data_IF_359291949494
#
_entry.id   IF_359291949494
#
_cell.length_a   1.000
_cell.length_b   1.000
_cell.length_c   1.000
_cell.angle_alpha   90.00
_cell.angle_beta   90.00
_cell.angle_gamma   90.00
#
_symmetry.space_group_name_H-M   'P 1'
#
loop_
_entity.id
_entity.type
_entity.pdbx_description
1 polymer ?
#
# COMPACT_ATOMS: atom_id res chain seq x y z
N UNK A 1 16.41 -33.60 22.81
CA UNK A 1 16.95 -33.97 23.82
C UNK A 1 18.20 -34.42 23.94
N UNK A 2 18.87 -35.77 23.17
CA UNK A 2 19.76 -36.94 23.19
C UNK A 2 21.30 -35.55 22.78
N UNK A 3 21.49 -34.44 22.18
CA UNK A 3 22.05 -33.50 21.90
C UNK A 3 22.41 -32.98 23.24
N UNK A 4 21.21 -32.61 24.06
CA UNK A 4 21.34 -31.70 25.25
C UNK A 4 21.86 -32.66 26.07
N UNK A 5 21.78 -33.89 26.19
CA UNK A 5 22.35 -34.60 27.23
C UNK A 5 23.31 -35.13 27.25
N UNK A 6 23.99 -34.88 26.25
CA UNK A 6 25.80 -35.58 25.69
C UNK A 6 26.39 -34.11 25.07
N UNK A 7 25.87 -32.95 24.87
CA UNK A 7 26.85 -31.70 24.83
C UNK A 7 26.77 -30.99 26.34
N UNK A 8 25.93 -31.25 27.52
CA UNK A 8 25.80 -30.50 28.72
C UNK A 8 26.12 -31.51 29.60
N UNK A 9 27.36 -31.95 30.11
CA UNK A 9 27.33 -32.99 30.79
C UNK A 9 27.17 -33.18 32.38
N UNK A 10 27.51 -31.88 33.33
CA UNK A 10 26.90 -31.53 34.27
C UNK A 10 26.06 -31.27 34.70
N UNK A 11 25.19 -31.86 35.94
CA UNK A 11 23.82 -30.89 36.50
C UNK A 11 24.09 -29.74 36.61
N UNK A 12 25.30 -28.89 37.35
CA UNK A 12 24.77 -27.48 37.33
C UNK A 12 24.78 -26.58 36.42
N UNK A 13 25.72 -27.37 35.36
CA UNK A 13 25.81 -26.25 33.78
C UNK A 13 24.38 -26.81 32.70
N UNK A 14 23.73 -28.06 33.08
CA UNK A 14 22.46 -27.95 32.76
C UNK A 14 21.64 -27.43 33.14
N UNK A 15 21.56 -27.05 34.87
CA UNK A 15 20.39 -26.27 35.64
C UNK A 15 20.95 -24.33 34.74
N UNK A 16 21.86 -24.20 34.77
CA UNK A 16 22.10 -22.79 34.25
C UNK A 16 21.67 -22.71 33.11
N UNK A 17 22.12 -23.45 32.11
CA UNK A 17 21.80 -23.83 30.48
C UNK A 17 19.68 -23.60 30.93
N UNK A 18 19.11 -24.41 31.61
CA UNK A 18 17.80 -24.11 31.44
C UNK A 18 17.14 -22.77 31.86
N UNK A 19 17.79 -22.28 32.76
CA UNK A 19 17.63 -21.16 33.31
C UNK A 19 17.67 -20.11 32.28
N UNK A 20 19.03 -20.20 31.83
CA UNK A 20 19.35 -19.23 30.15
C UNK A 20 18.10 -18.95 29.19
N UNK A 21 17.18 -20.59 29.34
CA UNK A 21 16.10 -20.40 28.23
C UNK A 21 14.80 -20.43 28.98
N UNK A 22 14.92 -19.78 30.21
CA UNK A 22 13.59 -18.95 30.66
C UNK A 22 12.96 -19.79 31.23
N UNK A 23 13.48 -21.59 31.39
CA UNK A 23 12.91 -22.47 32.64
C UNK A 23 12.76 -21.71 33.73
N UNK A 24 11.64 -21.79 34.58
CA UNK A 24 11.41 -21.41 35.56
C UNK A 24 12.25 -21.60 37.07
N UNK A 25 13.14 -21.32 37.68
CA UNK A 25 12.96 -21.80 39.01
C UNK A 25 12.26 -22.53 39.67
N UNK A 26 11.32 -22.73 39.76
CA UNK A 26 9.73 -23.59 40.16
C UNK A 26 10.11 -25.08 39.43
N UNK A 27 10.27 -24.64 38.01
CA UNK A 27 10.45 -26.26 37.90
C UNK A 27 11.77 -26.93 38.11
N UNK A 28 12.68 -25.81 38.08
CA UNK A 28 14.38 -26.42 38.20
C UNK A 28 14.31 -27.20 39.92
N UNK A 29 13.31 -26.64 40.75
CA UNK A 29 12.53 -27.30 42.25
C UNK A 29 12.75 -28.31 42.48
N UNK A 30 11.65 -28.97 41.15
CA UNK A 30 10.76 -30.57 40.96
C UNK A 30 12.53 -31.49 40.58
N UNK A 31 13.62 -30.99 40.23
CA UNK A 31 15.06 -31.88 40.33
C UNK A 31 15.68 -32.07 41.49
N UNK A 32 15.03 -33.46 42.14
CA UNK A 32 15.58 -33.58 43.12
C UNK A 32 16.70 -34.54 43.39
N UNK A 33 18.10 -34.26 44.25
CA UNK A 33 19.45 -34.41 44.38
C UNK A 33 19.72 -36.33 43.52
N UNK A 34 18.63 -36.63 43.79
CA UNK A 34 18.93 -38.67 43.54
C UNK A 34 18.56 -38.92 42.33
N UNK A 35 18.28 -37.88 41.16
CA UNK A 35 17.57 -38.03 39.68
C UNK A 35 18.58 -37.59 39.20
N UNK A 36 18.58 -38.60 37.94
CA UNK A 36 19.91 -38.15 36.97
C UNK A 36 19.37 -36.94 36.23
N UNK A 37 20.19 -36.86 35.15
CA UNK A 37 20.03 -35.50 34.42
C UNK A 37 18.63 -36.05 33.28
N UNK A 38 19.05 -37.28 33.15
CA UNK A 38 18.01 -37.74 31.97
C UNK A 38 16.56 -37.58 32.31
N UNK A 39 16.15 -38.48 33.70
CA UNK A 39 14.75 -38.25 34.12
C UNK A 39 14.45 -37.25 33.94
N UNK A 40 15.11 -36.14 35.24
CA UNK A 40 14.82 -34.65 34.81
C UNK A 40 14.13 -34.30 33.37
N UNK A 41 14.75 -34.14 32.65
CA UNK A 41 14.51 -34.03 31.59
C UNK A 41 13.55 -34.43 30.66
N UNK A 42 12.80 -35.88 30.91
CA UNK A 42 11.83 -36.80 30.57
C UNK A 42 10.65 -36.61 31.05
N UNK A 43 10.94 -36.06 32.35
CA UNK A 43 9.36 -35.20 32.86
C UNK A 43 9.78 -33.73 32.57
N UNK A 44 10.47 -32.89 32.30
CA UNK A 44 10.28 -31.85 31.99
C UNK A 44 9.63 -31.89 30.11
N UNK A 45 10.54 -32.17 29.24
CA UNK A 45 9.89 -32.11 27.94
C UNK A 45 8.36 -32.65 27.79
N UNK A 46 7.76 -33.10 28.02
CA UNK A 46 6.35 -33.18 27.82
C UNK A 46 5.62 -31.68 28.20
N UNK A 47 6.14 -31.16 29.16
CA UNK A 47 5.51 -30.26 30.37
C UNK A 47 5.46 -28.50 28.91
N UNK A 48 6.97 -28.90 28.52
CA UNK A 48 7.08 -27.86 27.39
C UNK A 48 6.26 -28.16 26.22
N UNK A 49 5.95 -29.35 25.92
CA UNK A 49 5.30 -29.29 24.32
C UNK A 49 3.86 -29.17 24.64
N UNK A 50 3.21 -28.93 25.78
CA UNK A 50 1.78 -28.79 26.22
C UNK A 50 1.37 -27.54 25.36
N UNK A 51 2.38 -26.45 25.18
CA UNK A 51 1.77 -25.26 24.67
C UNK A 51 2.76 -24.17 24.10
N UNK A 52 2.28 -23.48 23.28
CA UNK A 52 3.66 -22.61 22.33
C UNK A 52 4.67 -22.15 22.64
N UNK A 53 4.53 -21.54 23.67
CA UNK A 53 5.62 -20.86 24.37
C UNK A 53 6.67 -21.90 25.01
N UNK A 54 6.12 -22.98 25.34
CA UNK A 54 7.37 -24.20 25.69
C UNK A 54 7.96 -24.81 24.54
N UNK A 55 6.93 -25.01 23.31
CA UNK A 55 7.80 -25.20 22.57
C UNK A 55 8.71 -24.39 21.79
N UNK A 56 8.53 -22.88 21.82
CA UNK A 56 9.13 -21.87 21.78
C UNK A 56 10.79 -21.94 22.60
N UNK A 57 10.68 -22.57 24.07
CA UNK A 57 11.65 -22.68 24.60
C UNK A 57 12.32 -23.76 23.84
N UNK A 58 11.83 -24.96 23.72
CA UNK A 58 12.54 -26.07 23.43
C UNK A 58 13.77 -25.59 22.13
N UNK A 59 12.93 -25.00 21.17
CA UNK A 59 13.34 -24.27 19.73
C UNK A 59 14.34 -23.38 20.11
N UNK A 60 14.21 -22.59 21.23
CA UNK A 60 15.55 -21.77 21.49
C UNK A 60 17.01 -22.63 21.87
N UNK A 61 16.63 -23.30 22.94
CA UNK A 61 17.44 -24.26 23.33
C UNK A 61 18.05 -25.21 22.40
N UNK A 62 17.50 -25.94 21.40
CA UNK A 62 17.65 -26.19 20.27
C UNK A 62 18.57 -25.59 19.21
N UNK A 63 18.51 -24.28 19.02
CA UNK A 63 19.52 -23.14 18.69
C UNK A 63 20.29 -22.94 19.02
N UNK A 64 20.48 -22.61 20.42
CA UNK A 64 21.43 -22.53 21.13
C UNK A 64 22.66 -23.44 21.08
N UNK A 65 22.15 -24.90 20.84
CA UNK A 65 22.75 -26.26 21.04
C UNK A 65 23.45 -26.32 19.73
N UNK A 66 22.98 -25.85 18.66
CA UNK A 66 23.14 -25.98 17.30
C UNK A 66 24.13 -25.51 16.86
N UNK A 67 24.88 -24.22 17.80
CA UNK A 67 25.77 -23.30 17.52
C UNK A 67 26.80 -23.79 18.59
N UNK A 68 26.81 -24.69 19.31
CA UNK A 68 28.01 -24.94 20.21
C UNK A 68 29.03 -25.63 19.16
N UNK A 69 30.09 -24.69 19.40
CA UNK A 69 31.80 -25.41 18.70
C UNK A 69 32.53 -26.30 19.51
N UNK A 70 32.46 -26.17 21.02
CA UNK A 70 32.87 -26.34 21.96
C UNK A 70 31.83 -26.45 23.06
N UNK A 71 32.87 -27.75 23.80
CA UNK A 71 32.40 -28.33 24.94
C UNK A 71 32.44 -28.27 26.53
N UNK A 72 32.77 -27.48 27.04
CA UNK A 72 33.49 -26.87 28.16
C UNK A 72 33.10 -28.40 29.70
N UNK A 73 32.16 -28.46 29.62
CA UNK A 73 31.68 -29.45 30.15
C UNK A 73 32.72 -30.77 30.55
N UNK A 74 32.79 -30.98 29.17
CA UNK A 74 33.58 -32.19 28.82
C UNK A 74 34.96 -32.31 28.32
N UNK A 75 35.99 -31.19 27.88
CA UNK A 75 36.85 -30.52 28.12
C UNK A 75 37.50 -30.73 29.44
N UNK A 76 36.57 -30.36 30.28
CA UNK A 76 37.15 -30.13 31.76
C UNK A 76 37.88 -31.35 32.60
N UNK A 77 37.66 -32.78 32.63
CA UNK A 77 37.92 -33.67 32.70
C UNK A 77 38.68 -34.47 31.92
N UNK A 78 39.45 -35.29 31.82
CA UNK A 78 40.27 -36.19 30.84
C UNK A 78 39.39 -37.08 30.90
N UNK A 79 38.73 -38.27 31.90
CA UNK A 79 37.70 -39.50 31.62
C UNK A 79 36.40 -38.68 30.78
N UNK A 80 36.48 -37.71 30.69
CA UNK A 80 34.96 -37.37 29.67
C UNK A 80 35.48 -36.79 28.29
N UNK A 81 37.04 -36.74 27.91
CA UNK A 81 37.16 -36.36 26.59
C UNK A 81 36.90 -37.34 25.53
N UNK A 82 36.54 -38.59 26.19
CA UNK A 82 36.30 -39.52 24.96
C UNK A 82 34.75 -39.57 24.47
N UNK A 83 34.07 -38.83 25.02
CA UNK A 83 32.80 -38.47 24.85
C UNK A 83 32.21 -36.98 23.69
N UNK A 84 33.38 -36.61 23.11
CA UNK A 84 33.60 -35.32 22.58
C UNK A 84 32.90 -35.92 21.20
N UNK A 85 33.55 -36.85 20.85
CA UNK A 85 32.73 -37.39 19.42
C UNK A 85 30.98 -37.10 19.26
N UNK A 86 30.98 -38.23 20.18
CA UNK A 86 29.34 -38.67 20.24
C UNK A 86 28.50 -37.11 20.71
N UNK A 87 28.94 -36.13 21.34
CA UNK A 87 28.44 -34.66 21.65
C UNK A 87 28.29 -34.11 20.15
N UNK A 88 29.29 -33.80 18.97
CA UNK A 88 29.53 -33.78 18.30
C UNK A 88 28.25 -33.90 16.81
N UNK A 89 28.22 -35.67 17.25
CA UNK A 89 27.55 -36.35 16.14
C UNK A 89 26.20 -36.02 16.55
N UNK A 90 25.87 -35.75 17.93
CA UNK A 90 24.61 -35.27 18.39
C UNK A 90 23.94 -33.79 17.85
N UNK A 91 25.18 -33.09 18.11
CA UNK A 91 24.84 -31.75 17.78
C UNK A 91 24.69 -31.61 15.90
N UNK A 92 25.32 -32.15 15.32
CA UNK A 92 25.28 -32.33 13.73
C UNK A 92 23.80 -32.67 13.37
N UNK A 93 23.46 -33.69 14.06
CA UNK A 93 22.13 -34.34 13.72
C UNK A 93 21.26 -32.72 14.13
N UNK A 94 21.21 -32.22 15.30
CA UNK A 94 20.58 -31.05 15.85
C UNK A 94 20.15 -30.02 14.81
N UNK A 95 21.72 -29.53 14.48
CA UNK A 95 22.17 -28.85 13.23
C UNK A 95 20.54 -28.82 11.88
N UNK A 96 20.62 -29.83 11.28
CA UNK A 96 20.07 -30.23 10.41
C UNK A 96 18.62 -30.06 10.55
N UNK A 97 18.40 -30.51 11.39
CA UNK A 97 16.90 -30.64 12.12
C UNK A 97 16.04 -29.07 12.61
N UNK A 98 17.34 -28.16 12.90
CA UNK A 98 17.18 -27.16 13.54
C UNK A 98 16.68 -26.23 12.01
N UNK A 99 17.77 -26.75 11.19
CA UNK A 99 17.92 -25.97 10.26
C UNK A 99 16.38 -25.77 8.95
N UNK A 100 16.14 -27.47 8.99
CA UNK A 100 14.78 -27.70 8.32
C UNK A 100 13.25 -26.76 8.70
N UNK A 101 13.12 -27.11 10.61
CA UNK A 101 12.19 -26.45 11.12
C UNK A 101 12.49 -25.10 10.39
N UNK A 102 13.49 -24.25 10.52
CA UNK A 102 13.79 -22.57 10.57
C UNK A 102 13.30 -22.22 8.72
N UNK A 103 13.30 -23.42 7.80
CA UNK A 103 13.15 -22.94 6.56
C UNK A 103 11.62 -23.26 6.52
N UNK A 104 10.91 -24.00 7.36
CA UNK A 104 9.68 -24.23 7.04
C UNK A 104 8.68 -22.75 7.75
N UNK A 105 9.19 -22.57 8.93
CA UNK A 105 8.71 -21.31 9.79
C UNK A 105 9.12 -20.25 8.47
N UNK A 106 9.89 -19.84 7.79
CA UNK A 106 10.43 -18.62 7.20
C UNK A 106 9.14 -18.61 5.18
N UNK A 107 8.85 -20.40 5.29
CA UNK A 107 7.84 -20.13 4.06
C UNK A 107 6.97 -20.13 4.45
N UNK A 108 6.13 -20.51 5.59
CA UNK A 108 4.87 -20.27 6.20
C UNK A 108 5.01 -18.70 6.66
N UNK A 109 5.85 -17.99 6.81
CA UNK A 109 5.59 -16.78 7.37
C UNK A 109 5.94 -15.69 6.02
N UNK A 110 6.45 -15.94 5.20
CA UNK A 110 6.48 -15.69 3.47
C UNK A 110 5.13 -16.03 2.87
N UNK A 111 4.38 -17.05 3.05
CA UNK A 111 3.15 -17.64 2.38
C UNK A 111 1.91 -16.63 2.87
N UNK A 112 2.16 -16.24 4.80
CA UNK A 112 1.23 -15.54 5.14
C UNK A 112 1.61 -13.62 4.70
N UNK A 113 2.31 -13.37 4.71
CA UNK A 113 2.46 -12.10 4.33
C UNK A 113 1.94 -11.84 3.23
N UNK A 114 2.48 -12.66 1.93
CA UNK A 114 1.67 -12.52 0.80
C UNK A 114 0.40 -12.77 0.58
N UNK A 115 -0.43 -13.71 1.39
CA UNK A 115 -1.67 -13.71 1.36
C UNK A 115 -2.47 -12.21 2.20
N UNK A 116 -1.61 -12.08 3.50
CA UNK A 116 -2.68 -10.57 3.97
C UNK A 116 -2.07 -9.00 2.74
N UNK A 117 -0.80 -9.68 2.25
CA UNK A 117 -0.70 -8.42 0.85
C UNK A 117 -1.73 -8.58 0.14
N UNK A 118 -2.12 -9.58 -0.66
CA UNK A 118 -3.06 -9.59 -1.45
C UNK A 118 -4.27 -9.38 -1.28
N UNK A 119 -4.64 -10.06 0.27
CA UNK A 119 -5.94 -9.52 0.71
C UNK A 119 -5.63 -7.93 1.04
N UNK A 120 -5.23 -6.99 1.35
CA UNK A 120 -5.45 -5.78 1.54
C UNK A 120 -5.37 -4.98 0.29
N UNK A 121 -4.53 -5.84 -0.79
CA UNK A 121 -4.63 -4.72 -2.65
C UNK A 121 -5.85 -5.11 -2.87
N UNK A 122 -6.95 -6.16 -2.64
CA UNK A 122 -8.11 -6.50 -2.93
C UNK A 122 -8.99 -5.86 -2.63
N UNK A 123 -9.39 -5.63 -0.90
CA UNK A 123 -9.90 -4.22 -0.28
C UNK A 123 -9.86 -3.24 -0.85
N UNK A 124 -8.52 -3.24 -0.97
CA UNK A 124 -8.55 -1.75 -1.50
C UNK A 124 -8.79 -1.29 -2.74
N UNK A 125 -8.97 -1.77 -3.48
CA UNK A 125 -9.38 -1.92 -5.45
C UNK A 125 -11.07 -1.98 -5.19
N UNK A 126 -11.43 -2.55 -4.29
CA UNK A 126 -12.93 -2.85 -4.09
C UNK A 126 -13.29 -1.79 -3.43
N UNK A 127 -13.08 -0.92 -2.22
CA UNK A 127 -13.37 0.37 -2.40
C UNK A 127 -12.96 1.41 -3.11
N UNK A 128 -12.67 1.76 -3.48
CA UNK A 128 -11.91 2.40 -4.90
C UNK A 128 -13.32 2.23 -6.39
N UNK A 129 -13.51 0.92 -6.16
CA UNK A 129 -14.74 0.67 -7.29
C UNK A 129 -16.07 1.13 -6.90
N UNK A 130 -16.12 0.94 -5.11
CA UNK A 130 -17.50 1.58 -4.83
C UNK A 130 -17.62 2.94 -4.74
N UNK A 131 -16.54 3.60 -4.49
CA UNK A 131 -16.44 5.01 -4.44
C UNK A 131 -16.65 5.82 -5.83
N UNK A 132 -16.03 4.95 -7.01
CA UNK A 132 -16.33 5.92 -8.74
C UNK A 132 -17.33 5.12 -8.85
N UNK A 133 -18.34 4.29 -8.69
CA UNK A 133 -20.09 3.65 -8.98
C UNK A 133 -20.64 5.20 -8.29
N UNK A 134 -20.31 5.53 -6.51
CA UNK A 134 -21.34 6.44 -6.51
C UNK A 134 -21.26 7.73 -6.65
N UNK A 135 -19.54 8.06 -6.99
CA UNK A 135 -19.47 9.36 -7.97
C UNK A 135 -20.01 9.26 -9.33
N UNK A 136 -20.37 8.27 -10.15
CA UNK A 136 -21.49 8.12 -11.24
C UNK A 136 -22.83 8.23 -11.19
N UNK A 137 -23.28 7.43 -9.78
CA UNK A 137 -24.30 8.05 -9.11
C UNK A 137 -24.73 9.09 -9.04
N UNK A 138 -23.77 9.59 -8.40
CA UNK A 138 -24.16 11.15 -8.31
C UNK A 138 -24.40 12.05 -9.32
N UNK A 139 -23.63 11.69 -9.96
CA UNK A 139 -23.71 12.25 -11.75
C UNK A 139 -24.85 12.13 -12.39
N UNK A 140 -25.04 11.01 -12.25
CA UNK A 140 -26.24 10.78 -13.07
C UNK A 140 -27.80 11.15 -12.34
N UNK A 141 -27.90 11.84 -11.31
CA UNK A 141 -28.94 12.23 -10.41
C UNK A 141 -28.80 13.92 -11.01
N UNK A 142 -27.66 14.29 -11.07
CA UNK A 142 -27.48 15.67 -11.76
C UNK A 142 -28.00 16.06 -13.09
N UNK A 143 -28.46 14.78 -13.94
CA UNK A 143 -28.37 14.76 -14.86
C UNK A 143 -29.67 15.95 -15.38
N UNK A 144 -30.79 15.10 -14.53
CA UNK A 144 -31.99 16.02 -14.90
C UNK A 144 -31.99 17.76 -14.19
N UNK A 145 -30.81 17.78 -14.00
CA UNK A 145 -30.86 19.66 -13.00
C UNK A 145 -29.50 20.42 -14.51
N UNK A 146 -29.47 19.83 -15.44
CA UNK A 146 -28.66 20.23 -16.84
C UNK A 146 -29.37 21.78 -17.05
N UNK A 147 -28.17 22.72 -17.23
CA UNK A 147 -28.99 24.45 -17.46
C UNK A 147 -29.69 24.91 -16.12
N UNK A 148 -29.51 24.23 -15.09
CA UNK A 148 -29.79 24.78 -14.01
C UNK A 148 -28.87 25.64 -13.19
N UNK A 149 -29.31 26.73 -12.24
CA UNK A 149 -27.91 27.58 -11.54
C UNK A 149 -27.51 26.65 -10.30
N UNK A 150 -28.55 25.13 -9.65
CA UNK A 150 -28.32 24.64 -8.84
C UNK A 150 -27.17 23.40 -9.67
N UNK A 151 -27.65 23.37 -10.72
CA UNK A 151 -27.41 21.74 -11.23
C UNK A 151 -25.61 22.40 -11.64
N UNK A 152 -25.47 23.49 -12.13
CA UNK A 152 -24.17 24.17 -12.13
C UNK A 152 -23.15 24.13 -11.04
N UNK A 153 -23.42 24.58 -9.70
CA UNK A 153 -23.06 24.70 -8.36
C UNK A 153 -22.83 22.93 -8.08
N UNK A 154 -23.97 22.30 -8.61
CA UNK A 154 -23.73 20.71 -7.72
C UNK A 154 -22.31 20.04 -8.83
N UNK A 155 -22.44 20.13 -10.01
CA UNK A 155 -21.66 19.44 -11.05
C UNK A 155 -20.25 20.59 -10.74
N UNK A 156 -19.71 21.53 -10.20
CA UNK A 156 -18.38 22.35 -10.07
C UNK A 156 -18.16 21.37 -8.73
N UNK A 157 -19.20 21.03 -7.45
CA UNK A 157 -18.78 20.32 -6.28
C UNK A 157 -18.61 19.14 -7.32
N UNK A 158 -18.98 18.29 -7.34
CA UNK A 158 -19.31 16.91 -8.14
C UNK A 158 -17.45 16.52 -8.45
N UNK A 159 -17.16 17.53 -9.28
CA UNK A 159 -16.22 18.01 -10.45
C UNK A 159 -14.73 18.01 -9.07
N UNK A 160 -15.03 18.64 -8.35
CA UNK A 160 -14.27 18.81 -7.06
C UNK A 160 -13.80 16.92 -6.31
N UNK A 161 -15.07 16.34 -5.70
CA UNK A 161 -15.19 15.55 -5.33
C UNK A 161 -14.36 14.15 -6.42
N UNK A 162 -14.59 13.80 -8.04
CA UNK A 162 -13.49 13.20 -8.14
C UNK A 162 -12.12 13.45 -8.27
N UNK A 163 -11.94 15.03 -8.48
CA UNK A 163 -10.36 15.30 -7.92
C UNK A 163 -10.15 14.95 -6.69
N UNK A 164 -10.52 15.14 -5.55
CA UNK A 164 -10.23 14.15 -4.55
C UNK A 164 -10.15 12.75 -4.49
N UNK A 165 -11.49 12.19 -5.18
CA UNK A 165 -11.02 10.65 -5.23
C UNK A 165 -9.58 10.35 -5.68
N UNK A 166 -9.30 11.35 -6.72
CA UNK A 166 -7.87 10.49 -7.48
C UNK A 166 -6.61 11.13 -6.89
N UNK A 167 -6.98 11.74 -5.44
CA UNK A 167 -5.97 12.44 -4.94
C UNK A 167 -4.84 13.05 -5.15
N UNK A 168 -5.88 13.98 -5.84
CA UNK A 168 -5.06 15.47 -6.70
C UNK A 168 -5.18 16.50 -5.73
N UNK A 169 -4.23 17.34 -5.40
CA UNK A 169 -3.95 18.48 -4.58
C UNK A 169 -5.18 19.43 -5.55
N UNK A 170 -6.44 19.84 -4.76
CA UNK A 170 -7.37 20.19 -5.40
C UNK A 170 -7.75 21.23 -4.17
N UNK A 171 -8.11 22.54 -5.12
CA UNK A 171 -8.54 23.76 -4.27
C UNK A 171 -10.00 24.08 -4.81
N UNK A 172 -10.82 24.07 -3.81
CA UNK A 172 -12.64 24.11 -4.33
C UNK A 172 -12.46 25.90 -4.72
N UNK A 173 -13.43 26.27 -5.43
CA UNK A 173 -14.36 27.46 -6.20
C UNK A 173 -13.99 28.19 -4.94
N UNK A 174 -12.72 29.81 -5.56
CA UNK A 174 -12.92 30.96 -5.05
C UNK A 174 -13.17 32.36 -6.14
N UNK A 175 -12.95 33.19 -5.13
CA UNK A 175 -13.01 34.72 -5.76
C UNK A 175 -11.26 35.20 -6.02
N UNK A 176 -11.17 35.63 -6.46
CA UNK A 176 -10.13 36.20 -7.12
C UNK A 176 -9.99 37.31 -8.14
N UNK A 177 -9.17 38.42 -7.35
CA UNK A 177 -9.52 39.86 -8.52
C UNK A 177 -10.54 40.42 -8.74
N UNK A 178 -12.29 39.91 -7.62
CA UNK A 178 -13.79 40.26 -8.15
C UNK A 178 -13.87 38.89 -9.38
N UNK A 179 -13.40 38.16 -9.96
CA UNK A 179 -13.98 36.77 -10.92
C UNK A 179 -14.21 35.57 -9.92
N UNK A 180 -15.11 34.95 -10.23
CA UNK A 180 -15.24 33.59 -9.68
C UNK A 180 -14.39 32.85 -10.61
N UNK A 181 -13.51 31.61 -9.86
CA UNK A 181 -12.41 30.53 -10.15
C UNK A 181 -13.11 29.67 -9.85
N UNK A 182 -13.93 28.56 -10.52
CA UNK A 182 -15.04 27.47 -10.19
C UNK A 182 -13.95 26.35 -9.34
N UNK A 183 -12.48 26.61 -9.52
CA UNK A 183 -11.29 25.62 -8.17
C UNK A 183 -10.12 25.71 -9.16
N UNK A 184 -9.41 24.97 -8.31
CA UNK A 184 -7.83 24.38 -9.51
C UNK A 184 -7.65 23.41 -9.16
N UNK A 185 -6.69 22.54 -9.60
CA UNK A 185 -6.35 21.27 -9.17
C UNK A 185 -4.40 20.96 -9.73
N UNK A 186 -3.66 20.12 -9.31
CA UNK A 186 -2.59 20.22 -9.32
C UNK A 186 -2.44 18.42 -10.08
N UNK A 187 -1.82 18.43 -11.51
CA UNK A 187 -1.46 17.38 -12.10
C UNK A 187 0.24 17.40 -12.41
N UNK A 188 1.30 16.52 -12.12
CA UNK A 188 2.32 16.48 -12.33
C UNK A 188 3.19 17.66 -12.08
N UNK A 189 2.90 18.46 -11.87
CA UNK A 189 3.66 19.66 -11.05
C UNK A 189 2.86 20.89 -11.66
N UNK A 190 2.01 20.76 -12.72
CA UNK A 190 1.15 21.63 -13.50
C UNK A 190 -0.10 22.14 -12.78
N UNK A 191 -0.56 23.40 -12.50
CA UNK A 191 -1.56 23.59 -11.78
C UNK A 191 -2.20 24.26 -13.29
N UNK A 192 -3.94 23.37 -12.78
CA UNK A 192 -5.13 23.85 -13.70
C UNK A 192 -5.69 24.63 -13.08
N UNK A 193 -6.42 25.64 -13.41
CA UNK A 193 -7.57 27.02 -12.88
C UNK A 193 -8.50 26.06 -13.20
N UNK A 194 -9.58 25.29 -12.66
CA UNK A 194 -11.16 24.81 -13.07
C UNK A 194 -12.07 25.95 -13.50
N UNK A 195 -12.52 25.57 -14.96
CA UNK A 195 -14.10 26.02 -15.28
C UNK A 195 -14.78 24.96 -15.77
N UNK A 196 -16.23 25.37 -14.90
CA UNK A 196 -17.26 23.92 -15.45
C UNK A 196 -18.35 24.42 -15.77
N UNK A 197 -18.98 23.89 -17.00
CA UNK A 197 -20.27 24.36 -17.49
C UNK A 197 -21.56 22.90 -17.64
N UNK A 198 -22.42 23.21 -17.01
CA UNK A 198 -23.32 21.77 -16.73
C UNK A 198 -24.90 22.98 -17.21
N UNK A 199 -24.35 23.31 -18.96
CA UNK A 199 -25.20 23.55 -19.70
C UNK A 199 -26.09 22.77 -20.73
N UNK A 200 -27.42 23.25 -21.48
CA UNK A 200 -28.14 22.26 -22.39
C UNK A 200 -27.00 22.09 -23.69
N UNK A 201 -27.04 23.59 -24.12
CA UNK A 201 -25.82 24.20 -25.33
C UNK A 201 -24.77 23.91 -24.66
N UNK A 202 -23.70 23.28 -26.32
CA UNK A 202 -22.44 23.24 -26.30
C UNK A 202 -21.58 24.77 -26.24
N UNK A 203 -20.96 24.59 -25.36
CA UNK A 203 -19.79 25.92 -25.74
C UNK A 203 -19.52 26.28 -26.18
N UNK A 204 -19.26 27.82 -26.59
CA UNK A 204 -19.28 28.83 -27.63
C UNK A 204 -17.73 29.54 -27.18
N UNK A 205 -17.56 30.11 -28.05
CA UNK A 205 -16.22 30.95 -27.56
C UNK A 205 -15.85 32.14 -26.92
N UNK A 206 -17.03 32.70 -26.44
CA UNK A 206 -17.57 33.87 -25.89
C UNK A 206 -16.96 33.62 -23.95
N UNK A 207 -17.08 32.15 -23.90
CA UNK A 207 -16.62 31.93 -22.50
C UNK A 207 -15.30 31.36 -22.84
N UNK A 208 -14.89 30.58 -23.57
CA UNK A 208 -13.53 30.54 -24.00
C UNK A 208 -13.02 31.43 -23.68
N UNK A 209 -12.95 32.66 -24.01
CA UNK A 209 -12.46 34.11 -24.29
C UNK A 209 -12.16 34.90 -22.32
N UNK A 210 -13.42 34.33 -22.13
CA UNK A 210 -14.06 35.02 -20.70
C UNK A 210 -12.89 34.00 -19.80
N UNK A 211 -12.74 32.42 -19.93
CA UNK A 211 -11.48 32.25 -19.48
C UNK A 211 -10.49 32.05 -19.61
N UNK A 212 -10.07 32.86 -20.47
CA UNK A 212 -8.35 32.61 -21.09
C UNK A 212 -8.03 33.62 -20.51
N UNK A 213 -9.00 34.74 -19.82
CA UNK A 213 -8.77 36.32 -19.31
C UNK A 213 -8.29 35.70 -17.74
N UNK A 214 -8.87 35.06 -17.45
CA UNK A 214 -8.66 34.40 -16.20
C UNK A 214 -7.13 33.74 -15.68
N UNK A 215 -6.97 33.04 -17.14
CA UNK A 215 -5.75 32.13 -16.89
C UNK A 215 -4.70 33.16 -16.99
N UNK A 216 -4.75 33.85 -17.83
CA UNK A 216 -3.41 35.05 -18.12
C UNK A 216 -3.43 35.55 -17.71
N UNK A 217 -4.34 35.85 -16.17
CA UNK A 217 -3.97 36.82 -14.97
C UNK A 217 -3.43 36.22 -13.88
N UNK A 218 -2.71 34.78 -14.32
CA UNK A 218 -2.07 33.85 -13.03
C UNK A 218 -0.12 33.90 -13.80
N UNK A 219 0.34 33.01 -13.02
CA UNK A 219 1.48 32.65 -13.43
C UNK A 219 1.85 31.73 -14.64
N UNK A 220 2.79 31.77 -15.32
CA UNK A 220 2.78 31.31 -16.51
C UNK A 220 3.18 29.89 -16.55
N UNK A 221 3.15 29.16 -15.30
CA UNK A 221 3.06 27.64 -15.70
C UNK A 221 1.70 27.68 -15.20
N UNK A 222 0.56 28.41 -15.05
CA UNK A 222 -0.89 28.20 -14.79
C UNK A 222 -0.78 27.80 -16.08
N UNK A 223 -2.37 26.59 -16.13
CA UNK A 223 -3.28 25.90 -17.15
C UNK A 223 -4.50 26.27 -17.08
N UNK A 224 -5.32 26.16 -18.18
CA UNK A 224 -6.91 25.93 -17.67
C UNK A 224 -8.07 24.90 -17.53
N UNK A 225 -8.46 23.97 -17.34
CA UNK A 225 -9.23 22.72 -17.70
C UNK A 225 -10.38 23.36 -17.35
N UNK A 226 -11.03 23.32 -18.61
CA UNK A 226 -12.43 23.38 -19.23
C UNK A 226 -13.33 22.17 -18.80
N UNK A 227 -14.34 22.26 -18.21
CA UNK A 227 -15.15 21.24 -18.56
C UNK A 227 -16.70 21.10 -18.49
N UNK A 228 -17.38 20.80 -19.80
CA UNK A 228 -18.38 20.90 -19.92
C UNK A 228 -19.16 19.64 -20.25
N UNK A 229 -20.62 18.95 -19.92
CA UNK A 229 -21.50 18.11 -20.24
C UNK A 229 -21.94 17.76 -21.45
N UNK A 230 -22.11 19.55 -22.33
CA UNK A 230 -22.62 19.58 -23.50
C UNK A 230 -22.03 19.76 -24.32
N UNK A 231 -20.03 19.90 -24.23
CA UNK A 231 -19.31 19.65 -25.35
C UNK A 231 -19.12 21.24 -25.46
N UNK A 232 -18.53 21.18 -26.62
CA UNK A 232 -17.65 22.41 -27.12
C UNK A 232 -18.15 22.42 -28.73
N UNK A 233 -18.24 23.36 -29.02
CA UNK A 233 -18.72 23.54 -30.81
C UNK A 233 -17.24 23.93 -31.63
N UNK A 234 -17.37 24.02 -32.18
CA UNK A 234 -16.09 24.61 -33.23
C UNK A 234 -15.11 25.61 -33.09
N UNK A 235 -16.04 26.57 -32.93
CA UNK A 235 -15.46 28.13 -32.55
C UNK A 235 -14.98 27.79 -31.12
N UNK A 236 -15.65 27.32 -30.13
CA UNK A 236 -14.59 27.20 -29.18
C UNK A 236 -13.83 26.29 -29.03
N UNK A 237 -13.57 25.44 -29.73
CA UNK A 237 -12.57 24.23 -30.13
C UNK A 237 -10.95 25.52 -30.42
N UNK A 238 -11.49 26.33 -31.47
CA UNK A 238 -10.69 26.70 -31.81
C UNK A 238 -10.31 27.91 -31.48
N UNK A 239 -11.16 28.56 -30.15
CA UNK A 239 -10.81 29.65 -29.65
C UNK A 239 -9.52 29.42 -29.08
N UNK A 240 -9.68 27.84 -28.14
CA UNK A 240 -8.80 27.74 -27.36
C UNK A 240 -7.69 27.22 -27.71
N UNK A 241 -7.57 26.86 -28.85
CA UNK A 241 -6.07 26.03 -29.60
C UNK A 241 -6.06 27.36 -30.33
N UNK A 242 -4.44 28.01 -30.07
CA UNK A 242 -4.05 28.78 -30.65
C UNK A 242 -2.11 28.30 -30.41
N UNK A 243 -1.23 29.15 -30.65
CA UNK A 243 -0.23 29.10 -30.92
C UNK A 243 0.49 28.92 -29.01
N UNK A 244 0.13 29.18 -28.12
CA UNK A 244 -0.19 29.05 -26.76
C UNK A 244 -1.27 28.57 -26.51
N UNK A 245 -1.18 26.94 -26.30
CA UNK A 245 -2.38 26.24 -25.71
C UNK A 245 -2.49 26.64 -24.60
N UNK A 246 -2.88 27.55 -23.50
CA UNK A 246 -3.24 27.82 -22.29
C UNK A 246 -4.41 27.09 -21.39
N UNK A 247 -5.13 25.98 -22.01
CA UNK A 247 -6.45 25.49 -21.55
C UNK A 247 -6.30 24.35 -22.49
N UNK A 248 -7.01 23.03 -21.65
CA UNK A 248 -7.73 22.18 -22.69
C UNK A 248 -9.15 21.91 -21.74
N UNK A 249 -9.62 21.18 -22.25
CA UNK A 249 -10.95 20.85 -23.03
C UNK A 249 -11.30 19.60 -23.10
N UNK A 250 -12.45 19.48 -21.56
CA UNK A 250 -13.23 18.16 -21.34
C UNK A 250 -15.05 17.92 -21.46
N UNK A 251 -15.15 17.14 -22.30
CA UNK A 251 -16.45 16.74 -22.52
C UNK A 251 -17.02 15.51 -22.07
N UNK A 252 -18.34 15.37 -21.95
CA UNK A 252 -19.18 13.59 -21.49
C UNK A 252 -18.26 12.72 -21.93
N UNK A 253 -17.86 12.49 -23.16
CA UNK A 253 -16.94 11.75 -23.92
C UNK A 253 -15.90 11.04 -22.70
N UNK A 254 -15.00 12.43 -22.50
CA UNK A 254 -13.97 12.27 -21.47
C UNK A 254 -14.33 11.68 -19.77
N UNK A 255 -15.58 11.97 -19.27
CA UNK A 255 -16.05 11.77 -18.09
C UNK A 255 -16.85 10.72 -17.82
N UNK A 256 -17.79 10.15 -19.08
CA UNK A 256 -18.42 9.10 -18.64
C UNK A 256 -17.82 8.04 -19.40
N UNK A 257 -17.05 8.13 -20.83
CA UNK A 257 -16.70 6.67 -21.36
C UNK A 257 -15.03 6.74 -21.14
N UNK A 258 -14.34 7.35 -19.89
CA UNK A 258 -13.28 7.06 -20.01
C UNK A 258 -13.08 7.31 -18.01
N UNK A 259 -13.60 8.42 -17.55
CA UNK A 259 -13.07 8.08 -15.95
C UNK A 259 -14.11 7.41 -15.46
N UNK A 260 -15.63 7.49 -15.15
CA UNK A 260 -16.54 6.89 -15.08
C UNK A 260 -16.76 5.74 -15.28
N UNK A 261 -15.85 4.76 -15.91
CA UNK A 261 -16.01 3.64 -16.45
C UNK A 261 -14.52 2.83 -16.16
N UNK A 262 -13.62 3.60 -15.67
CA UNK A 262 -12.63 3.40 -14.92
C UNK A 262 -11.49 2.82 -15.68
N UNK A 263 -11.87 3.47 -17.21
CA UNK A 263 -10.76 3.38 -18.33
C UNK A 263 -9.41 3.96 -18.32
N UNK A 264 -9.55 5.31 -17.35
CA UNK A 264 -8.26 5.87 -17.57
C UNK A 264 -8.43 7.04 -15.93
N UNK A 265 -8.02 7.20 -15.64
CA UNK A 265 -7.62 7.88 -14.28
C UNK A 265 -8.03 9.91 -14.92
N UNK A 266 -8.57 10.32 -14.34
CA UNK A 266 -8.48 12.32 -14.32
C UNK A 266 -7.34 12.77 -14.64
N UNK A 267 -6.27 12.37 -13.89
CA UNK A 267 -4.73 12.72 -14.23
C UNK A 267 -4.50 12.00 -15.98
N UNK A 268 -4.29 10.74 -16.04
CA UNK A 268 -4.34 10.31 -17.16
C UNK A 268 -4.92 10.63 -18.16
N UNK A 269 -6.32 11.02 -18.62
CA UNK A 269 -7.07 12.00 -19.52
C UNK A 269 -6.42 13.19 -19.54
N UNK A 270 -6.19 14.03 -18.54
CA UNK A 270 -5.47 15.23 -18.70
C UNK A 270 -4.25 15.35 -19.69
N UNK A 271 -3.15 14.50 -18.74
CA UNK A 271 -1.64 14.32 -19.31
C UNK A 271 -1.72 13.59 -20.63
N UNK A 272 -2.65 12.94 -21.61
CA UNK A 272 -3.09 13.11 -22.87
C UNK A 272 -3.45 13.97 -23.59
N UNK A 273 -4.66 14.84 -23.28
CA UNK A 273 -4.91 15.68 -23.96
C UNK A 273 -4.25 16.79 -23.65
N UNK A 274 -3.07 17.18 -23.14
CA UNK A 274 -1.77 18.05 -22.66
C UNK A 274 -0.75 17.84 -23.98
N UNK A 275 -0.75 16.30 -23.99
CA UNK A 275 0.58 15.97 -24.45
C UNK A 275 0.18 16.10 -26.64
N UNK A 276 -1.39 16.06 -26.54
CA UNK A 276 -1.71 15.91 -28.12
C UNK A 276 -1.72 17.65 -28.04
N UNK A 277 -2.36 18.86 -27.34
CA UNK A 277 -2.35 20.00 -27.34
C UNK A 277 -0.77 20.54 -27.66
N UNK A 278 0.42 20.02 -27.10
CA UNK A 278 1.65 20.28 -27.02
C UNK A 278 2.20 19.99 -28.05
N UNK A 279 1.80 18.90 -29.15
CA UNK A 279 1.90 18.09 -30.59
C UNK A 279 1.52 18.98 -31.53
N UNK A 280 0.14 19.01 -31.59
CA UNK A 280 -0.79 19.74 -32.82
C UNK A 280 -1.30 21.00 -32.25
N UNK A 281 -1.67 21.46 -31.23
CA UNK A 281 -1.53 22.97 -30.79
C UNK A 281 -2.99 22.55 -30.28
N UNK A 282 -4.17 21.72 -30.74
CA UNK A 282 -5.47 21.48 -30.68
C UNK A 282 -5.48 21.10 -29.18
N UNK A 283 -6.70 22.36 -28.52
CA UNK A 283 -6.90 21.62 -27.01
C UNK A 283 -8.27 20.83 -26.78
N UNK A 284 -8.46 20.43 -27.41
CA UNK A 284 -9.01 19.00 -27.76
C UNK A 284 -8.61 17.68 -28.12
N UNK A 285 -8.68 16.98 -27.76
CA UNK A 285 -8.47 15.34 -28.25
C UNK A 285 -10.49 14.53 -27.77
N UNK A 286 -11.03 14.22 -29.15
CA UNK A 286 -12.16 13.43 -28.75
C UNK A 286 -11.61 11.93 -27.97
N UNK A 287 -12.76 11.92 -27.22
CA UNK A 287 -12.93 10.53 -26.16
C UNK A 287 -12.19 9.31 -26.94
N UNK A 288 -13.29 9.19 -28.56
CA UNK A 288 -13.05 8.21 -29.33
C UNK A 288 -11.38 8.25 -29.93
N UNK A 289 -10.35 8.91 -29.76
CA UNK A 289 -9.20 9.23 -29.99
C UNK A 289 -7.82 8.53 -28.90
N UNK A 290 -8.80 8.16 -28.36
CA UNK A 290 -7.92 8.18 -26.50
C UNK A 290 -7.18 6.10 -26.80
#
# INVERSE_FOLDING_TARGET
MDALLKAIWFKGSLRSFLLQHKIKESALAQWHADQTKRDFIQWLWPQLFKDEKGQNVILSMARSLAEMRHFPDLERKEDTKDRIPEAVEAINRLKVSVAEINETIRESNAAAIHRQAVQAQSSTRLAAQQSLEKLQTTLNTLTPKIGSQEGGYAFERWFYDIAIYFELDARPGYKADGRQIDGAITIEGTTFLLETKFTNAPIGSPDIDSFMAKIESKADNTMGLFVSLSGFNDGAIRAASKQRTPMLLLDSGHIFSLIMRGVMTLPQVVARVKRHASQTGSSYLAATEF
#
